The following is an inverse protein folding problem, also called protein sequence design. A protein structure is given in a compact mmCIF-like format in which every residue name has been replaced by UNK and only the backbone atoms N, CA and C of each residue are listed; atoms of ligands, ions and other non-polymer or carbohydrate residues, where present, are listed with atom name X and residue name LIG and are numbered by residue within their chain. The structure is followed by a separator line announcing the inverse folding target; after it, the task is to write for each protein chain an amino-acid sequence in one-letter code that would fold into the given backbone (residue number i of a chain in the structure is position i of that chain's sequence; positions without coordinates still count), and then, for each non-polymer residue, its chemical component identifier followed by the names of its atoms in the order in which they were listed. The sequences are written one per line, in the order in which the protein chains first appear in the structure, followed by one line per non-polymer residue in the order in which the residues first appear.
data_IF_798994426759
#
_entry.id   IF_798994426759
#
_cell.length_a   1.000
_cell.length_b   1.000
_cell.length_c   1.000
_cell.angle_alpha   90.00
_cell.angle_beta   90.00
_cell.angle_gamma   90.00
#
_symmetry.space_group_name_H-M   'P 1'
#
loop_
_entity.id
_entity.type
_entity.pdbx_description
1 polymer ?
#
# COMPACT_ATOMS: atom_id res chain seq x y z
N UNK A 1 1.14 -6.07 12.50
CA UNK A 1 0.26 -5.99 11.47
C UNK A 1 0.97 -4.77 10.64
N UNK A 2 0.70 -5.41 8.97
CA UNK A 2 1.13 -4.53 7.98
C UNK A 2 0.16 -3.36 7.54
N UNK A 3 -1.15 -3.56 7.69
CA UNK A 3 -1.86 -2.44 7.67
C UNK A 3 -1.58 -1.43 8.76
N UNK A 4 -1.47 -1.90 9.73
CA UNK A 4 -1.82 -1.08 11.11
C UNK A 4 -0.17 -0.05 10.89
N UNK A 5 0.65 -0.55 10.48
CA UNK A 5 2.14 0.28 10.32
C UNK A 5 1.96 1.13 8.72
N UNK A 6 0.77 0.61 7.64
CA UNK A 6 0.84 1.53 7.05
C UNK A 6 -0.20 3.17 7.20
N UNK A 7 -1.05 2.60 8.02
CA UNK A 7 -2.07 3.54 8.52
C UNK A 7 -0.98 4.55 9.25
N UNK A 8 -0.35 4.30 10.43
CA UNK A 8 0.34 4.61 11.26
C UNK A 8 1.66 5.78 9.90
N UNK A 9 2.02 5.06 8.86
CA UNK A 9 3.49 5.70 8.25
C UNK A 9 2.55 6.77 7.12
N UNK A 10 1.25 6.38 6.76
CA UNK A 10 0.61 7.04 5.32
C UNK A 10 -0.54 8.11 6.13
N UNK A 11 -0.76 8.45 7.94
CA UNK A 11 -1.85 8.99 8.21
C UNK A 11 -3.09 8.97 7.49
N UNK A 12 -3.57 7.47 7.31
CA UNK A 12 -4.80 6.93 6.90
C UNK A 12 -6.10 6.81 7.79
N UNK A 13 -7.06 7.29 7.84
CA UNK A 13 -8.46 7.56 8.53
C UNK A 13 -9.33 6.49 7.77
N UNK A 14 -9.09 5.22 7.77
CA UNK A 14 -9.59 4.42 7.00
C UNK A 14 -10.46 3.31 7.60
N UNK A 15 -11.38 3.59 8.36
CA UNK A 15 -12.28 2.75 9.11
C UNK A 15 -12.38 1.25 8.46
N UNK A 16 -12.70 1.39 7.21
CA UNK A 16 -12.79 0.30 6.72
C UNK A 16 -11.60 -1.01 6.42
N UNK A 17 -10.44 -0.18 6.44
CA UNK A 17 -8.90 -1.07 6.97
C UNK A 17 -9.21 -1.66 8.02
N UNK A 18 -9.42 -1.36 9.39
CA UNK A 18 -9.27 -1.39 10.48
C UNK A 18 -10.48 -3.36 10.40
N UNK A 19 -11.00 -3.23 9.69
CA UNK A 19 -12.01 -4.49 9.55
C UNK A 19 -11.53 -5.57 8.82
N UNK A 20 -10.16 -5.54 8.15
CA UNK A 20 -9.57 -6.48 7.44
C UNK A 20 -8.66 -7.28 8.57
N UNK A 21 -8.75 -8.37 7.45
CA UNK A 21 -7.66 -9.45 7.94
C UNK A 21 -6.20 -9.58 6.56
N UNK A 22 -5.20 -9.74 7.49
CA UNK A 22 -3.73 -9.82 6.84
C UNK A 22 -3.56 -11.53 6.48
N UNK A 23 -3.06 -11.82 5.19
CA UNK A 23 -2.71 -13.20 5.12
C UNK A 23 -0.97 -12.95 4.51
N UNK A 24 -0.36 -13.27 4.98
CA UNK A 24 1.29 -13.14 4.37
C UNK A 24 1.41 -14.75 3.46
N UNK A 25 1.69 -14.66 1.99
CA UNK A 25 1.78 -15.51 0.85
C UNK A 25 3.23 -15.63 0.45
N UNK A 26 4.46 -16.03 0.82
CA UNK A 26 5.67 -15.89 0.15
C UNK A 26 6.12 -14.17 1.02
N UNK A 27 6.31 -13.24 -0.28
CA UNK A 27 6.92 -11.90 0.30
C UNK A 27 5.52 -11.26 -0.44
N UNK A 28 4.71 -11.67 -0.43
CA UNK A 28 2.90 -10.87 -0.58
C UNK A 28 2.23 -10.60 0.69
N UNK A 29 1.79 -9.97 1.05
CA UNK A 29 0.79 -9.37 2.16
C UNK A 29 -0.82 -9.61 1.50
N UNK A 30 -1.68 -10.18 1.55
CA UNK A 30 -2.91 -10.08 0.90
C UNK A 30 -4.28 -9.69 2.27
N UNK A 31 -4.81 -8.91 2.06
CA UNK A 31 -5.97 -8.30 2.97
C UNK A 31 -7.22 -8.76 2.24
N UNK A 32 -8.75 -8.82 3.27
CA UNK A 32 -9.64 -9.35 2.74
C UNK A 32 -10.33 -9.23 3.92
N UNK A 33 -11.55 -9.57 4.06
CA UNK A 33 -12.76 -9.90 5.09
C UNK A 33 -12.31 -11.47 5.99
N UNK A 34 -12.46 -11.05 6.92
CA UNK A 34 -12.34 -12.89 7.89
C UNK A 34 -12.44 -13.83 6.52
N UNK A 35 -13.98 -13.54 6.49
CA UNK A 35 -14.57 -14.94 5.81
C UNK A 35 -13.31 -15.68 5.01
N UNK A 36 -13.23 -14.39 3.64
CA UNK A 36 -12.19 -14.22 2.30
C UNK A 36 -11.33 -15.26 2.65
N UNK A 37 -10.33 -14.48 3.89
CA UNK A 37 -8.94 -14.73 3.92
C UNK A 37 -9.05 -16.04 4.40
N UNK A 38 -9.65 -16.64 5.38
CA UNK A 38 -10.11 -17.99 5.61
C UNK A 38 -10.71 -19.14 4.78
N UNK A 39 -11.49 -18.98 3.32
CA UNK A 39 -11.35 -19.68 2.91
C UNK A 39 -10.15 -20.75 1.85
N UNK A 40 -10.62 -21.83 2.69
CA UNK A 40 -9.55 -22.68 1.79
C UNK A 40 -10.41 -24.48 1.31
N UNK A 41 -11.84 -23.53 1.04
CA UNK A 41 -12.07 -25.02 0.61
C UNK A 41 -12.10 -25.38 -1.13
N UNK A 42 -11.69 -24.61 -1.94
CA UNK A 42 -11.26 -24.56 -3.25
C UNK A 42 -9.94 -24.06 -3.02
N UNK A 43 -9.04 -24.24 -4.30
CA UNK A 43 -7.39 -23.50 -5.08
C UNK A 43 -7.92 -22.48 -5.46
N UNK A 44 -8.38 -21.34 -4.90
CA UNK A 44 -7.98 -20.42 -5.61
C UNK A 44 -6.75 -19.34 -6.04
N UNK A 45 -7.10 -18.84 -6.93
CA UNK A 45 -5.40 -18.19 -7.54
C UNK A 45 -5.19 -16.74 -6.39
N UNK A 46 -6.47 -16.19 -6.37
CA UNK A 46 -6.47 -15.25 -5.19
C UNK A 46 -7.64 -14.76 -4.13
N UNK A 47 -7.27 -14.49 -2.77
CA UNK A 47 -8.21 -14.19 -2.23
C UNK A 47 -7.88 -12.45 -1.37
N UNK A 48 -8.77 -12.21 -1.88
CA UNK A 48 -8.83 -10.62 -1.35
C UNK A 48 -7.80 -9.37 -2.31
N UNK A 49 -7.21 -8.80 -2.15
CA UNK A 49 -6.35 -7.89 -2.52
C UNK A 49 -5.19 -8.03 -1.92
N UNK A 50 -4.00 -8.07 -3.14
CA UNK A 50 -2.69 -7.60 -2.73
C UNK A 50 -2.72 -6.38 -2.33
N UNK A 51 -2.00 -5.87 -1.00
CA UNK A 51 -1.79 -4.63 -0.50
C UNK A 51 -0.49 -4.41 -0.16
N UNK A 52 0.59 -5.25 -0.07
CA UNK A 52 1.98 -4.98 0.17
C UNK A 52 2.72 -6.27 -0.55
N UNK A 53 3.89 -5.30 -0.76
CA UNK A 53 5.51 -6.46 -1.11
C UNK A 53 5.88 -6.20 -0.22
N UNK A 54 6.65 -7.54 0.45
CA UNK A 54 7.68 -7.11 1.16
C UNK A 54 9.39 -7.45 0.90
N UNK A 55 9.87 -6.43 1.43
CA UNK A 55 11.30 -6.31 0.65
C UNK A 55 12.67 -6.19 2.27
N UNK A 56 13.90 -6.61 1.93
CA UNK A 56 14.30 -7.20 2.77
C UNK A 56 14.50 -5.97 4.13
N UNK A 57 14.11 -4.68 3.47
CA UNK A 57 14.47 -3.20 4.22
C UNK A 57 12.88 -2.36 4.44
N UNK A 58 12.04 -3.11 3.89
CA UNK A 58 10.73 -2.49 3.85
C UNK A 58 9.69 -2.94 3.51
N UNK A 59 8.55 -2.06 2.81
CA UNK A 59 7.30 -2.91 2.12
C UNK A 59 7.11 -1.88 1.01
N UNK A 60 6.47 -1.93 0.12
CA UNK A 60 5.88 -1.65 -0.74
C UNK A 60 4.46 -1.71 -0.84
N UNK A 61 3.63 -0.39 -0.42
CA UNK A 61 2.06 -0.55 -0.57
C UNK A 61 1.82 -0.40 -1.92
N UNK A 62 0.89 -1.31 -2.58
CA UNK A 62 0.22 -1.43 -4.34
C UNK A 62 -0.44 -0.65 -4.25
N UNK A 63 -0.96 -0.34 -5.44
CA UNK A 63 -2.06 0.64 -5.77
C UNK A 63 -3.35 0.67 -5.55
N UNK A 64 -3.56 -0.93 -5.70
CA UNK A 64 -4.88 -1.75 -4.78
C UNK A 64 -5.21 -1.04 -3.77
N UNK A 65 -3.89 -1.11 -2.83
CA UNK A 65 -4.06 -0.53 -1.23
C UNK A 65 -4.28 0.66 -1.16
N UNK A 66 -3.50 1.72 -1.85
CA UNK A 66 -3.86 2.92 -2.02
C UNK A 66 -4.88 3.79 -2.46
N UNK A 67 -5.79 3.38 -3.44
CA UNK A 67 -6.87 3.04 -4.07
C UNK A 67 -8.09 3.10 -3.01
N UNK A 68 -7.71 2.16 -2.45
CA UNK A 68 -8.94 1.34 -1.13
C UNK A 68 -8.98 2.04 0.27
N UNK A 69 -7.42 2.71 0.35
CA UNK A 69 -6.98 3.70 1.59
C UNK A 69 -8.08 4.85 2.19
N UNK A 70 -8.64 5.46 1.02
CA UNK A 70 -9.22 6.94 1.10
C UNK A 70 -8.10 7.86 1.21
N UNK A 71 -8.28 8.80 1.70
CA UNK A 71 -7.27 10.30 2.15
C UNK A 71 -6.10 9.57 2.66
N UNK A 72 -4.71 9.63 2.35
CA UNK A 72 -3.76 10.01 2.64
C UNK A 72 -3.05 11.02 3.15
N UNK A 73 -2.93 11.62 4.43
CA UNK A 73 -2.55 12.79 5.31
C UNK A 73 -0.81 12.96 5.27
N UNK A 74 -0.11 11.64 5.58
CA UNK A 74 1.44 11.40 5.14
C UNK A 74 1.69 10.72 4.78
N UNK A 75 3.41 11.18 3.64
CA UNK A 75 3.78 10.59 3.21
C UNK A 75 3.43 10.35 1.96
N UNK A 76 2.95 11.80 0.87
CA UNK A 76 2.47 12.25 -0.49
C UNK A 76 3.34 13.20 -0.65
N UNK A 77 3.45 13.15 -1.83
CA UNK A 77 4.11 14.66 -2.43
C UNK A 77 2.90 14.57 -4.13
N UNK A 78 2.68 16.06 -4.14
CA UNK A 78 2.23 16.35 -4.84
C UNK A 78 3.15 16.96 -6.15
N UNK A 79 2.80 16.43 -7.64
CA UNK A 79 3.77 16.96 -8.38
C UNK A 79 3.28 17.45 -9.56
N UNK A 80 4.32 18.90 -9.55
CA UNK A 80 3.57 19.58 -10.68
C UNK A 80 3.55 19.15 -12.24
N UNK A 81 2.85 19.47 -13.10
CA UNK A 81 2.62 18.90 -14.29
C UNK A 81 3.83 18.46 -14.78
N UNK A 82 4.50 19.03 -15.18
CA UNK A 82 6.21 18.87 -15.58
C UNK A 82 6.71 17.45 -14.80
N UNK A 83 6.29 17.20 -13.45
CA UNK A 83 7.19 16.40 -13.12
C UNK A 83 6.17 14.80 -12.92
N UNK A 84 4.95 15.04 -13.30
CA UNK A 84 3.68 14.12 -13.24
C UNK A 84 4.43 13.57 -15.08
N UNK A 85 4.87 14.61 -15.82
CA UNK A 85 5.36 13.90 -17.33
C UNK A 85 6.29 13.30 -17.19
N UNK A 86 7.00 14.05 -16.57
CA UNK A 86 8.32 12.82 -16.19
C UNK A 86 8.91 11.37 -15.44
N UNK A 87 7.51 11.47 -14.28
CA UNK A 87 7.22 10.23 -13.43
C UNK A 87 6.57 9.00 -14.52
N UNK A 88 5.38 10.03 -15.62
CA UNK A 88 4.65 8.93 -16.04
C UNK A 88 5.65 8.07 -17.43
N UNK A 89 6.50 8.99 -17.84
CA UNK A 89 7.68 8.02 -18.50
C UNK A 89 8.35 7.21 -17.67
N UNK A 90 8.79 7.24 -16.43
CA UNK A 90 9.71 6.21 -15.63
C UNK A 90 10.88 7.01 -15.48
N UNK A 91 10.86 8.22 -15.27
CA UNK A 91 12.10 8.79 -14.95
C UNK A 91 12.39 9.23 -13.53
N UNK A 92 13.09 9.58 -12.89
CA UNK A 92 13.34 9.71 -11.29
C UNK A 92 13.36 11.23 -11.32
N UNK A 93 12.29 11.52 -10.25
CA UNK A 93 12.36 12.92 -10.19
C UNK A 93 13.12 13.39 -8.79
N UNK A 94 13.98 14.63 -8.93
CA UNK A 94 15.53 14.88 -7.54
C UNK A 94 14.18 15.99 -6.57
N UNK A 95 14.30 15.81 -6.09
CA UNK A 95 13.82 16.77 -5.04
C UNK A 95 14.13 16.75 -3.80
N UNK A 96 14.18 17.53 -2.78
CA UNK A 96 14.22 18.10 -1.68
C UNK A 96 13.28 17.63 -1.14
N UNK A 97 13.39 16.76 0.24
CA UNK A 97 11.67 16.60 0.99
C UNK A 97 12.25 16.83 2.00
N UNK A 98 11.22 16.74 3.00
CA UNK A 98 11.47 17.05 4.28
C UNK A 98 10.37 16.01 5.06
N UNK A 99 10.99 15.14 4.87
CA UNK A 99 10.37 13.56 4.99
C UNK A 99 11.25 12.45 5.73
N UNK A 100 11.05 11.69 6.32
CA UNK A 100 11.87 10.30 6.65
C UNK A 100 11.95 9.53 4.96
N UNK A 101 13.06 8.53 5.09
CA UNK A 101 13.10 7.87 3.83
C UNK A 101 12.21 6.88 4.19
N UNK A 102 11.84 6.43 2.52
CA UNK A 102 11.04 5.06 2.17
C UNK A 102 10.04 5.03 1.00
N UNK A 103 9.07 4.80 1.07
CA UNK A 103 7.97 4.81 0.13
C UNK A 103 6.89 5.95 0.22
N UNK A 104 6.97 6.52 -0.90
CA UNK A 104 5.85 7.91 -0.60
C UNK A 104 4.61 8.05 -2.12
N UNK A 105 3.59 8.59 -1.53
CA UNK A 105 2.28 8.36 -2.56
C UNK A 105 2.62 9.58 -3.54
#
# INVERSE_FOLDING_TARGET
MWLKRYIDDFGVESSQLHQLKEKRVGNDVWIGTPEAIAFNLLKVNRAGIRAFRIYRNGYKPTTNLVQISGMIKERYVELEEKEMLEFLQGHDLKRELDMRPGFVI
#
